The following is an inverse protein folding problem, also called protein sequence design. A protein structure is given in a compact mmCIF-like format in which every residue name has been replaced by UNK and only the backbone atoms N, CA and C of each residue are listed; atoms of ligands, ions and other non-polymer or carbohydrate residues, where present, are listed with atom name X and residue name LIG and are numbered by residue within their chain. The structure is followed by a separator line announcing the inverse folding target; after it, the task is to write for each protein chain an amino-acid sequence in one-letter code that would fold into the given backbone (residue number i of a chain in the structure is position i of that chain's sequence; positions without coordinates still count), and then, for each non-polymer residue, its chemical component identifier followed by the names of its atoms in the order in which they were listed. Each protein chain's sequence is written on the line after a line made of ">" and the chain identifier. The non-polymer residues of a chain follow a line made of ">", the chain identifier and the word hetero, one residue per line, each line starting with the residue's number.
data_IF_084261117338
#
_entry.id   IF_084261117338
#
_cell.length_a   1.000
_cell.length_b   1.000
_cell.length_c   1.000
_cell.angle_alpha   90.00
_cell.angle_beta   90.00
_cell.angle_gamma   90.00
#
_symmetry.space_group_name_H-M   'P 1'
#
loop_
_entity.id
_entity.type
_entity.pdbx_description
1 polymer ?
#
# COMPACT_ATOMS: atom_id res chain seq x y z
N UNK A 1 7.07 8.81 10.04
CA UNK A 1 7.34 7.33 9.34
C UNK A 1 7.81 7.72 7.86
N UNK A 2 9.03 6.45 7.56
CA UNK A 2 9.52 6.39 6.79
C UNK A 2 9.49 5.09 5.94
N UNK A 3 9.42 4.92 4.18
CA UNK A 3 9.23 4.05 3.68
C UNK A 3 10.20 3.62 2.60
N UNK A 4 10.82 2.90 2.35
CA UNK A 4 12.13 2.72 1.48
C UNK A 4 11.54 1.66 0.12
N UNK A 5 11.60 2.13 -1.11
CA UNK A 5 11.39 1.31 -2.43
C UNK A 5 12.84 0.87 -2.56
N UNK A 6 12.94 -0.34 -2.47
CA UNK A 6 13.77 -0.71 -3.51
C UNK A 6 13.67 -2.25 -4.07
N UNK A 7 14.15 -2.51 -5.81
CA UNK A 7 13.80 -3.43 -6.44
C UNK A 7 12.21 -3.95 -6.09
N UNK A 8 11.35 -2.81 -6.17
CA UNK A 8 10.08 -3.36 -6.23
C UNK A 8 9.63 -3.67 -4.82
N UNK A 9 10.30 -3.51 -4.01
CA UNK A 9 9.61 -3.98 -2.81
C UNK A 9 9.90 -2.93 -1.38
N UNK A 10 8.45 -2.84 -0.72
CA UNK A 10 8.55 -1.51 0.07
C UNK A 10 9.17 -2.18 1.14
N UNK A 11 9.81 -1.52 2.35
CA UNK A 11 10.07 -1.38 3.60
C UNK A 11 10.33 -0.11 4.51
N UNK A 12 9.31 -0.90 5.45
CA UNK A 12 9.03 0.57 6.59
C UNK A 12 10.25 0.87 7.84
N UNK A 13 10.21 1.44 8.15
CA UNK A 13 11.50 2.48 9.31
C UNK A 13 11.49 0.85 9.79
N UNK A 14 10.65 0.16 10.35
CA UNK A 14 11.00 -0.88 11.45
C UNK A 14 11.61 -2.08 10.58
N UNK A 15 11.68 -2.29 9.36
CA UNK A 15 12.30 -3.45 9.03
C UNK A 15 11.04 -4.56 7.87
N UNK A 16 9.87 -4.07 8.30
CA UNK A 16 8.69 -5.07 7.70
C UNK A 16 8.36 -4.73 6.23
N UNK A 17 8.32 -5.35 5.56
CA UNK A 17 7.78 -5.46 4.12
C UNK A 17 6.25 -5.08 4.03
N UNK A 18 6.43 -4.25 3.05
CA UNK A 18 4.83 -3.75 2.73
C UNK A 18 4.57 -4.83 1.40
N UNK A 19 3.40 -4.97 1.74
CA UNK A 19 2.73 -5.80 1.29
C UNK A 19 0.96 -5.50 0.42
N UNK A 20 0.42 -6.57 0.05
CA UNK A 20 -0.80 -6.62 -0.28
C UNK A 20 -1.41 -7.77 0.25
N UNK A 21 -2.26 -7.98 1.51
CA UNK A 21 -2.86 -8.80 1.65
C UNK A 21 -3.99 -9.94 0.68
N UNK A 22 -4.29 -10.89 1.75
CA UNK A 22 -5.51 -10.80 0.77
C UNK A 22 -6.44 -10.90 0.76
N UNK A 23 -7.13 -9.83 1.52
CA UNK A 23 -7.87 -9.02 2.15
C UNK A 23 -7.54 -7.71 1.07
N UNK A 24 -7.13 -7.14 0.38
CA UNK A 24 -6.23 -6.19 -0.18
C UNK A 24 -6.07 -5.09 0.22
N UNK A 25 -5.43 -5.07 1.63
CA UNK A 25 -5.37 -4.18 2.26
C UNK A 25 -3.34 -3.93 1.82
N UNK A 26 -2.81 -2.60 2.31
CA UNK A 26 -1.39 -2.42 2.29
C UNK A 26 -1.39 -2.20 3.74
N UNK A 27 -0.12 -3.65 4.03
CA UNK A 27 -0.12 -4.04 5.19
C UNK A 27 1.48 -3.87 5.39
N UNK A 28 1.86 -4.20 6.39
CA UNK A 28 3.71 -3.65 6.90
C UNK A 28 4.02 -4.67 7.62
N UNK A 29 4.41 -6.45 7.65
CA UNK A 29 4.89 -7.30 8.75
C UNK A 29 5.98 -7.68 8.33
N UNK A 30 6.72 -8.32 9.24
CA UNK A 30 8.13 -9.42 9.44
C UNK A 30 8.50 -10.76 9.44
N UNK A 31 7.59 -11.54 9.13
CA UNK A 31 7.46 -11.93 7.44
C UNK A 31 6.11 -11.34 7.16
N UNK A 32 5.74 -10.86 6.33
CA UNK A 32 4.29 -10.98 5.70
C UNK A 32 3.41 -12.36 6.01
N UNK A 33 2.43 -12.14 6.09
CA UNK A 33 0.93 -12.68 6.70
C UNK A 33 0.90 -13.67 5.68
N UNK A 34 0.78 -15.03 5.93
CA UNK A 34 0.38 -16.24 5.15
C UNK A 34 -0.89 -15.53 4.17
N UNK A 35 -0.84 -15.54 2.57
CA UNK A 35 -1.57 -15.47 1.72
C UNK A 35 -1.44 -14.13 1.24
N UNK A 36 -0.79 -13.25 1.56
CA UNK A 36 0.23 -12.32 0.82
C UNK A 36 -0.39 -12.16 -0.86
N UNK A 37 -1.05 -11.58 -1.60
CA UNK A 37 -1.50 -11.61 -2.74
C UNK A 37 0.21 -10.41 -4.11
N UNK A 38 0.22 -9.98 -2.96
CA UNK A 38 1.50 -9.33 -3.61
C UNK A 38 2.72 -8.61 -2.62
N UNK A 39 3.63 -8.93 -2.95
CA UNK A 39 4.99 -8.86 -2.06
C UNK A 39 6.10 -8.23 -2.77
N UNK A 40 6.08 -7.70 -4.00
CA UNK A 40 6.92 -6.50 -4.30
C UNK A 40 6.16 -6.39 -6.09
N UNK A 41 6.95 -5.74 -6.51
CA UNK A 41 6.50 -4.77 -8.31
C UNK A 41 5.85 -3.34 -8.14
N UNK A 42 6.23 -3.02 -6.56
CA UNK A 42 5.57 -1.65 -6.46
C UNK A 42 6.82 -0.94 -7.33
N UNK A 43 6.63 0.45 -8.17
CA UNK A 43 7.56 1.09 -8.26
C UNK A 43 6.88 2.97 -8.06
N UNK A 44 7.95 3.82 -8.12
CA UNK A 44 7.90 5.10 -8.05
C UNK A 44 7.12 5.76 -9.61
N UNK A 45 5.91 6.35 -9.32
CA UNK A 45 5.55 7.50 -10.43
C UNK A 45 6.30 8.37 -10.83
N UNK A 46 5.85 9.03 -11.93
CA UNK A 46 6.45 10.82 -12.35
C UNK A 46 6.46 11.95 -11.44
N UNK A 47 5.37 11.30 -10.89
CA UNK A 47 4.91 12.38 -9.58
C UNK A 47 5.34 12.30 -8.01
N UNK A 48 6.22 10.85 -8.36
CA UNK A 48 6.78 10.59 -6.65
C UNK A 48 5.79 9.79 -5.76
N UNK A 49 4.55 9.45 -6.62
CA UNK A 49 3.47 8.57 -6.02
C UNK A 49 3.73 7.05 -5.71
N UNK A 50 3.55 6.57 -4.84
CA UNK A 50 3.12 5.34 -4.90
C UNK A 50 3.03 4.51 -6.22
N UNK A 51 3.52 3.55 -6.85
CA UNK A 51 2.80 2.72 -7.85
C UNK A 51 2.75 1.33 -7.48
N UNK A 52 1.74 0.40 -8.22
CA UNK A 52 1.39 -0.37 -8.12
C UNK A 52 0.35 -1.01 -9.65
N UNK A 53 1.00 -2.32 -10.03
CA UNK A 53 -0.27 -2.73 -11.19
C UNK A 53 -0.48 -1.57 -12.43
N UNK A 54 0.13 -0.51 -12.15
CA UNK A 54 0.00 0.40 -13.48
C UNK A 54 -0.85 1.27 -12.84
N UNK A 55 -1.28 1.61 -11.59
CA UNK A 55 -1.76 2.96 -11.37
C UNK A 55 -0.77 3.36 -9.85
N UNK A 56 -1.37 4.15 -9.72
CA UNK A 56 -0.95 5.09 -8.59
C UNK A 56 -1.75 5.38 -7.52
N UNK A 57 -3.50 4.70 -8.16
CA UNK A 57 -4.46 4.60 -6.60
C UNK A 57 -4.30 3.82 -6.22
N UNK A 58 -4.48 4.47 -4.40
CA UNK A 58 -4.83 3.51 -3.46
C UNK A 58 -6.00 4.20 -2.99
N UNK A 59 -6.75 3.58 -2.14
CA UNK A 59 -7.89 3.84 -1.69
C UNK A 59 -8.18 3.84 -0.10
N UNK A 60 -7.96 4.79 0.83
CA UNK A 60 -8.27 4.99 2.13
C UNK A 60 -9.56 4.80 2.70
N UNK A 61 -9.94 3.36 3.32
CA UNK A 61 -11.35 2.90 3.78
C UNK A 61 -11.61 2.88 5.42
N UNK A 62 -12.36 3.91 5.48
CA UNK A 62 -12.71 3.20 6.98
C UNK A 62 -13.06 4.37 7.35
N UNK A 63 -13.66 4.91 8.76
CA UNK A 63 -14.36 6.33 9.23
C UNK A 63 -13.81 6.90 9.73
N UNK A 64 -14.43 8.66 9.58
CA UNK A 64 -13.23 9.75 9.70
C UNK A 64 -12.08 9.88 10.60
N UNK A 65 -11.87 8.89 11.87
CA UNK A 65 -10.94 8.24 13.01
C UNK A 65 -9.86 7.51 12.54
N UNK A 66 -10.37 7.00 11.30
CA UNK A 66 -8.98 5.44 11.23
C UNK A 66 -9.96 5.40 9.83
N UNK A 67 -8.82 5.06 8.72
CA UNK A 67 -8.85 4.28 7.18
C UNK A 67 -7.65 3.59 6.85
N UNK A 68 -8.19 2.63 6.68
CA UNK A 68 -6.65 1.48 6.06
C UNK A 68 -7.04 1.51 4.61
N UNK A 69 -5.45 1.45 4.31
CA UNK A 69 -5.00 1.92 2.79
C UNK A 69 -5.08 0.64 2.17
N UNK A 70 -6.05 0.42 0.73
CA UNK A 70 -6.48 -0.98 -0.17
C UNK A 70 -5.38 -0.63 -1.20
N UNK A 71 -5.05 -1.85 -2.33
CA UNK A 71 -4.88 -1.11 -3.03
C UNK A 71 -6.32 -1.35 -4.48
N UNK A 72 -7.29 -1.54 -3.99
CA UNK A 72 -8.67 -1.90 -4.89
C UNK A 72 -9.73 -0.62 -3.60
N UNK A 73 -10.77 -0.41 -4.29
CA UNK A 73 -12.08 -0.12 -3.64
C UNK A 73 -12.53 -1.63 -2.71
N UNK A 74 -12.83 -0.82 -1.62
CA UNK A 74 -13.32 -2.43 -0.98
C UNK A 74 -14.76 -1.99 -0.22
N UNK A 75 -14.72 -0.73 0.04
CA UNK A 75 -16.11 -0.42 0.40
C UNK A 75 -16.85 0.77 -0.50
N UNK A 76 -17.73 1.09 -1.36
CA UNK A 76 -17.79 1.77 -2.04
C UNK A 76 -18.35 3.50 -1.43
N UNK A 77 -18.95 3.19 -0.57
CA UNK A 77 -19.43 4.17 0.06
C UNK A 77 -18.57 4.74 1.14
N UNK A 78 -17.61 4.16 1.47
CA UNK A 78 -16.79 4.40 2.70
C UNK A 78 -15.18 4.19 2.55
N UNK A 79 -14.64 4.69 1.14
CA UNK A 79 -13.38 4.87 0.54
C UNK A 79 -13.36 6.43 0.07
N UNK A 80 -11.73 6.71 -0.05
CA UNK A 80 -11.47 7.66 -1.13
C UNK A 80 -10.69 7.74 -1.77
N UNK A 81 -10.20 7.68 -3.03
CA UNK A 81 -8.90 7.69 -3.92
C UNK A 81 -7.64 8.67 -3.13
N UNK A 82 -6.43 7.40 -2.66
CA UNK A 82 -5.31 8.54 -2.58
C UNK A 82 -4.27 8.23 -3.19
N UNK A 83 -3.43 9.06 -3.28
CA UNK A 83 -2.09 9.20 -3.85
C UNK A 83 -1.23 9.06 -2.36
N UNK A 84 0.26 7.99 -2.74
CA UNK A 84 0.77 8.05 -1.48
C UNK A 84 2.23 8.28 -1.68
N UNK A 85 2.68 9.85 -1.68
CA UNK A 85 3.81 10.35 -1.73
C UNK A 85 5.09 9.40 -0.99
N UNK A 86 6.15 9.09 -2.03
CA UNK A 86 7.34 9.15 -1.09
C UNK A 86 8.52 10.07 -1.34
N UNK A 87 9.13 10.45 0.10
CA UNK A 87 9.18 11.69 0.40
C UNK A 87 10.95 11.04 0.60
#
# INVERSE_FOLDING_TARGET
>A
LGVTLNNGVLTDASGRTGYIADNRQLQFDSPPQTGAVITGGFNICDDNTLGLGGTNVFYACGSSDFANLYDTEIYPDNCNPVNLLLN
#
